data_IF_341420691097
#
_entry.id   IF_341420691097
#
_cell.length_a   1.000
_cell.length_b   1.000
_cell.length_c   1.000
_cell.angle_alpha   90.00
_cell.angle_beta   90.00
_cell.angle_gamma   90.00
#
_symmetry.space_group_name_H-M   'P 1'
#
loop_
_entity.id
_entity.type
_entity.pdbx_description
1 polymer ?
#
# COMPACT_ATOMS: atom_id res chain seq x y z
N UNK A 1 -19.36 12.16 27.00
CA UNK A 1 -17.87 12.37 27.35
C UNK A 1 -17.66 13.06 26.26
N UNK A 2 -16.97 14.23 26.11
CA UNK A 2 -16.37 15.11 25.41
C UNK A 2 -14.82 14.29 25.49
N UNK A 3 -14.67 13.39 24.84
CA UNK A 3 -12.95 13.26 24.73
C UNK A 3 -11.88 14.69 24.01
N UNK A 4 -10.81 14.89 24.12
CA UNK A 4 -10.46 16.08 23.78
C UNK A 4 -9.97 15.00 22.74
N UNK A 5 -9.88 16.00 21.43
CA UNK A 5 -9.80 15.19 19.55
C UNK A 5 -8.09 15.00 19.76
N UNK A 6 -7.25 15.12 19.69
CA UNK A 6 -5.79 14.79 19.43
C UNK A 6 -5.13 13.48 20.69
N UNK A 7 -6.01 13.29 22.03
CA UNK A 7 -5.70 12.07 22.75
C UNK A 7 -6.29 10.83 22.23
N UNK A 8 -7.65 11.34 21.69
CA UNK A 8 -8.83 10.46 20.92
C UNK A 8 -7.60 9.75 19.61
N UNK A 9 -7.32 10.49 19.01
CA UNK A 9 -6.40 10.26 17.57
C UNK A 9 -5.34 9.35 18.17
N UNK A 10 -4.75 10.00 18.78
CA UNK A 10 -3.19 9.64 19.38
C UNK A 10 -3.61 7.46 20.16
N UNK A 11 -4.31 7.53 20.74
CA UNK A 11 -4.67 6.54 21.35
C UNK A 11 -5.30 5.20 19.82
N UNK A 12 -6.07 5.92 19.75
CA UNK A 12 -7.06 5.32 17.99
C UNK A 12 -5.40 4.62 17.45
N UNK A 13 -4.02 5.40 16.87
CA UNK A 13 -2.92 5.54 16.42
C UNK A 13 -1.74 4.05 16.92
N UNK A 14 -2.17 4.39 18.17
CA UNK A 14 -1.39 3.16 19.03
C UNK A 14 -1.73 1.96 18.54
N UNK A 15 -3.36 1.70 18.48
CA UNK A 15 -3.63 0.36 18.29
C UNK A 15 -3.44 -0.36 16.75
N UNK A 16 -4.19 0.61 15.97
CA UNK A 16 -3.35 0.34 14.40
C UNK A 16 -2.10 0.18 14.38
N UNK A 17 -1.15 0.88 15.33
CA UNK A 17 0.59 0.63 14.83
C UNK A 17 1.00 -0.92 15.09
N UNK A 18 -0.13 -1.45 17.06
CA UNK A 18 0.16 -2.67 17.50
C UNK A 18 -0.53 -3.43 16.50
N UNK A 19 -1.63 -3.14 15.95
CA UNK A 19 -2.43 -4.44 14.71
C UNK A 19 -1.45 -4.38 13.81
N UNK A 20 -0.80 -3.38 12.97
CA UNK A 20 0.19 -3.40 12.01
C UNK A 20 1.37 -4.71 12.16
N UNK A 21 2.00 -4.06 13.57
CA UNK A 21 3.10 -4.72 13.66
C UNK A 21 2.75 -6.52 13.83
N UNK A 22 1.16 -6.79 14.67
CA UNK A 22 0.88 -7.95 14.71
C UNK A 22 0.54 -8.81 13.25
N UNK A 23 -0.04 -7.99 12.54
CA UNK A 23 -0.71 -8.49 10.98
C UNK A 23 0.83 -8.77 10.16
N UNK A 24 1.63 -8.08 9.96
CA UNK A 24 3.05 -8.81 9.83
C UNK A 24 3.60 -10.06 9.90
N UNK A 25 2.89 -10.52 11.43
CA UNK A 25 4.09 -11.87 11.86
C UNK A 25 3.09 -12.92 11.70
N UNK A 26 1.53 -12.60 11.66
CA UNK A 26 0.89 -13.83 12.00
C UNK A 26 -0.35 -13.25 11.40
N UNK A 27 -1.41 -14.52 10.75
CA UNK A 27 -2.94 -13.94 9.54
C UNK A 27 -3.68 -13.57 11.58
N UNK A 28 -4.59 -12.80 10.75
CA UNK A 28 -5.92 -11.92 11.39
C UNK A 28 -6.38 -13.07 12.47
N UNK A 29 -6.83 -14.35 11.93
CA UNK A 29 -7.81 -14.93 13.04
C UNK A 29 -6.54 -15.17 14.26
N UNK A 30 -5.29 -14.86 14.58
CA UNK A 30 -4.69 -15.22 15.22
C UNK A 30 -4.16 -14.06 16.20
N UNK A 31 -4.79 -13.09 15.80
CA UNK A 31 -4.35 -11.11 16.41
C UNK A 31 -5.78 -11.63 17.24
N UNK A 32 -5.85 -10.96 18.75
CA UNK A 32 -6.82 -10.61 19.54
C UNK A 32 -6.72 -9.33 19.86
N UNK A 33 -7.69 -9.15 20.17
CA UNK A 33 -8.69 -7.61 20.98
C UNK A 33 -7.52 -7.61 22.14
N UNK A 34 -7.20 -8.63 23.23
CA UNK A 34 -7.08 -8.44 24.26
C UNK A 34 -5.08 -8.74 24.55
N UNK A 35 -4.88 -8.59 22.92
CA UNK A 35 -3.08 -8.97 22.78
C UNK A 35 -3.01 -7.61 22.21
N UNK A 36 -3.73 -6.99 21.29
CA UNK A 36 -3.58 -5.65 20.67
C UNK A 36 -3.87 -4.65 22.14
N UNK A 37 -4.78 -4.80 22.70
CA UNK A 37 -4.82 -3.89 23.73
C UNK A 37 -4.34 -4.08 25.57
N UNK A 38 -3.77 -5.12 25.16
CA UNK A 38 -1.94 -5.04 26.17
C UNK A 38 -0.83 -4.89 25.48
N UNK A 39 -0.31 -4.82 24.32
CA UNK A 39 0.61 -4.43 23.47
C UNK A 39 0.65 -2.89 23.24
N UNK A 40 -0.40 -2.49 23.19
CA UNK A 40 -0.68 -0.74 23.36
C UNK A 40 -0.90 -0.60 24.35
N UNK A 41 -0.69 -0.77 25.70
CA UNK A 41 -0.87 -0.58 27.08
C UNK A 41 -2.25 -0.09 27.23
N UNK A 42 -3.41 -0.56 26.87
CA UNK A 42 -4.46 -0.13 27.11
C UNK A 42 -5.29 -1.18 27.63
N UNK A 43 -6.51 -0.73 28.45
CA UNK A 43 -7.63 -1.78 28.82
C UNK A 43 -8.36 -2.22 27.17
N UNK A 44 -9.15 -3.45 27.12
CA UNK A 44 -10.16 -4.13 26.16
C UNK A 44 -11.28 -2.93 26.15
N UNK A 45 -11.85 -2.55 27.28
CA UNK A 45 -12.55 -1.36 27.40
C UNK A 45 -12.41 0.07 26.35
N UNK A 46 -11.24 -0.14 26.59
CA UNK A 46 -10.62 1.32 25.59
C UNK A 46 -10.41 1.18 24.17
N UNK A 47 -10.36 -0.47 23.62
CA UNK A 47 -10.00 -0.51 22.73
C UNK A 47 -11.30 -0.43 22.14
N UNK A 48 -12.33 -0.91 22.52
CA UNK A 48 -14.36 -1.24 22.18
C UNK A 48 -14.27 0.55 22.31
N UNK A 49 -13.86 1.83 22.50
CA UNK A 49 -14.57 2.97 22.50
C UNK A 49 -14.20 3.67 21.01
N UNK A 50 -13.10 2.28 19.93
CA UNK A 50 -12.70 3.06 18.61
C UNK A 50 -13.08 1.80 18.00
N UNK A 51 -12.59 0.70 17.95
CA UNK A 51 -13.02 -0.68 17.46
C UNK A 51 -14.59 -1.68 17.82
N UNK A 52 -15.20 -2.08 17.30
CA UNK A 52 -15.96 -3.13 17.69
C UNK A 52 -15.25 -4.77 17.91
N UNK A 53 -14.53 -4.44 17.03
CA UNK A 53 -13.32 -6.38 16.99
C UNK A 53 -12.36 -5.32 16.27
N UNK A 54 -11.28 -6.63 15.99
CA UNK A 54 -10.57 -6.68 14.97
C UNK A 54 -10.14 -6.28 13.09
N UNK A 55 -11.73 -6.93 12.85
CA UNK A 55 -12.28 -6.60 11.51
C UNK A 55 -12.46 -5.39 11.18
N UNK A 56 -13.59 -4.57 12.16
CA UNK A 56 -13.55 -2.90 12.10
C UNK A 56 -12.07 -2.43 12.23
N UNK A 57 -11.19 -2.73 12.51
CA UNK A 57 -10.09 -2.17 12.79
C UNK A 57 -9.04 -1.93 11.57
N UNK A 58 -9.17 -3.74 10.87
CA UNK A 58 -8.89 -3.64 10.09
C UNK A 58 -9.10 -2.82 8.41
N UNK A 59 -10.68 -2.75 8.64
CA UNK A 59 -11.59 -1.69 7.67
C UNK A 59 -10.84 -0.73 7.51
N UNK A 60 -10.71 -0.11 8.92
CA UNK A 60 -10.49 1.30 9.03
C UNK A 60 -9.07 1.40 8.40
N UNK A 61 -8.02 0.48 8.55
CA UNK A 61 -6.56 0.94 8.22
C UNK A 61 -6.94 0.63 6.34
N UNK A 62 -7.76 -0.39 5.79
CA UNK A 62 -7.71 -0.49 4.73
C UNK A 62 -8.07 1.05 3.90
N UNK A 63 -9.78 1.07 4.46
CA UNK A 63 -10.30 1.93 4.14
C UNK A 63 -9.32 3.63 4.02
N UNK A 64 -8.41 3.96 5.26
CA UNK A 64 -7.67 5.25 5.11
C UNK A 64 -6.89 5.16 4.03
N UNK A 65 -5.83 4.20 3.73
CA UNK A 65 -5.04 4.09 2.53
C UNK A 65 -5.48 3.81 1.26
N UNK A 66 -7.20 3.39 0.88
CA UNK A 66 -7.55 3.57 -0.40
C UNK A 66 -8.18 5.28 -0.37
N UNK A 67 -8.75 6.28 0.65
CA UNK A 67 -9.04 7.08 0.56
C UNK A 67 -7.81 8.12 0.32
N UNK A 68 -6.27 8.06 1.11
CA UNK A 68 -5.28 8.44 0.97
C UNK A 68 -5.00 8.51 -0.64
N UNK A 69 -5.19 7.14 -1.54
CA UNK A 69 -4.96 6.94 -2.79
C UNK A 69 -6.63 8.16 -3.50
N UNK A 70 -7.05 7.86 -3.21
CA UNK A 70 -8.57 8.72 -3.87
C UNK A 70 -8.13 10.19 -3.95
N UNK A 71 -7.45 10.54 -2.99
CA UNK A 71 -7.74 12.32 -2.22
C UNK A 71 -6.35 12.44 -3.72
N UNK A 72 -5.36 11.55 -3.65
CA UNK A 72 -4.11 12.04 -4.69
C UNK A 72 -4.51 12.21 -5.98
N UNK A 73 -4.96 11.14 -6.42
CA UNK A 73 -5.65 10.71 -7.76
C UNK A 73 -6.95 12.17 -8.30
N UNK A 74 -7.50 12.70 -7.23
CA UNK A 74 -8.08 13.91 -7.52
C UNK A 74 -7.65 15.15 -7.18
N UNK A 75 -6.68 15.53 -6.60
CA UNK A 75 -5.79 16.74 -6.09
C UNK A 75 -4.86 17.17 -7.24
N UNK A 76 -4.33 16.36 -8.30
CA UNK A 76 -4.09 16.43 -9.60
C UNK A 76 -4.46 16.76 -10.44
N UNK A 77 -4.39 17.46 -11.73
CA UNK A 77 -4.98 17.34 -12.87
C UNK A 77 -5.02 16.31 -13.51
N UNK A 78 -5.63 15.78 -14.19
CA UNK A 78 -5.72 14.40 -14.89
C UNK A 78 -4.62 13.97 -15.97
N UNK A 79 -3.46 14.59 -16.02
CA UNK A 79 -2.64 14.34 -17.37
C UNK A 79 -1.27 13.97 -16.65
N UNK A 80 -1.01 13.43 -15.59
CA UNK A 80 -0.07 13.38 -15.20
C UNK A 80 -0.06 12.35 -14.10
N UNK A 81 -1.13 11.64 -13.46
CA UNK A 81 -1.16 10.58 -12.39
C UNK A 81 -0.18 9.32 -13.14
N UNK A 82 1.04 9.97 -12.39
CA UNK A 82 2.14 8.65 -12.50
C UNK A 82 2.14 7.88 -11.14
N UNK A 83 2.43 6.47 -11.29
CA UNK A 83 3.08 5.62 -10.35
C UNK A 83 3.77 6.28 -9.32
N UNK A 84 4.71 7.46 -10.06
CA UNK A 84 5.84 8.14 -8.73
C UNK A 84 5.10 8.96 -7.97
N UNK A 85 3.56 9.74 -8.29
CA UNK A 85 2.95 10.49 -7.14
C UNK A 85 2.03 9.36 -6.23
N UNK A 86 1.66 8.05 -6.46
CA UNK A 86 1.37 7.33 -5.80
C UNK A 86 2.13 6.37 -4.63
N UNK A 87 3.87 6.68 -5.36
CA UNK A 87 4.29 6.05 -4.78
C UNK A 87 5.23 7.52 -3.39
N UNK A 88 5.38 8.38 -3.97
CA UNK A 88 5.70 9.50 -2.99
C UNK A 88 4.87 10.07 -2.10
N UNK A 89 3.37 9.48 -2.05
CA UNK A 89 2.45 9.33 -0.80
C UNK A 89 2.70 8.46 -0.13
N UNK A 90 3.25 7.45 -0.19
CA UNK A 90 3.32 6.49 0.66
C UNK A 90 5.21 6.71 1.15
N UNK A 91 5.52 7.44 0.99
CA UNK A 91 6.80 7.66 1.38
C UNK A 91 6.94 8.11 2.91
N UNK A 92 6.30 8.63 4.08
CA UNK A 92 6.08 8.66 5.67
C UNK A 92 5.84 7.14 5.80
N UNK A 93 7.14 7.33 6.71
CA UNK A 93 7.52 6.37 7.75
C UNK A 93 6.05 5.32 8.54
N UNK A 94 5.13 6.10 8.87
CA UNK A 94 3.93 5.31 9.49
C UNK A 94 2.90 5.28 8.28
N UNK A 95 2.78 5.47 7.10
CA UNK A 95 2.05 4.98 6.07
C UNK A 95 3.16 3.79 5.82
N UNK A 96 4.12 3.97 5.99
CA UNK A 96 4.57 2.51 5.34
C UNK A 96 4.61 1.26 6.27
N UNK A 97 4.71 1.28 7.31
CA UNK A 97 4.29 0.33 8.50
C UNK A 97 3.00 -0.43 8.35
N UNK A 98 2.04 0.60 8.03
CA UNK A 98 0.43 0.20 7.10
C UNK A 98 0.57 -0.97 6.34
N UNK A 99 1.39 -0.35 5.04
CA UNK A 99 1.85 -0.67 3.89
C UNK A 99 2.32 -2.22 3.94
N UNK A 100 3.17 -2.01 4.50
CA UNK A 100 3.96 -3.37 4.60
C UNK A 100 2.91 -4.68 5.55
N UNK A 101 2.27 -4.47 6.16
CA UNK A 101 1.09 -5.04 6.91
C UNK A 101 0.41 -5.83 5.69
N UNK A 102 -0.56 -4.65 5.14
CA UNK A 102 -1.76 -4.73 4.16
C UNK A 102 -1.19 -5.21 2.91
N UNK A 103 0.39 -5.36 2.84
CA UNK A 103 0.67 -6.30 1.18
C UNK A 103 1.94 -7.25 1.93
N UNK A 104 1.90 -7.67 3.12
CA UNK A 104 2.94 -8.71 3.46
C UNK A 104 1.40 -10.21 3.09
N UNK A 105 2.69 -10.78 3.60
CA UNK A 105 2.47 -12.65 3.49
C UNK A 105 0.88 -12.20 3.81
N UNK A 106 0.02 -11.91 4.91
CA UNK A 106 -0.89 -12.39 5.24
C UNK A 106 -2.21 -11.39 4.77
N UNK A 107 -1.65 -10.14 4.54
CA UNK A 107 -3.11 -9.14 4.25
C UNK A 107 -3.21 -8.72 2.55
N UNK A 108 -2.05 -9.05 2.04
CA UNK A 108 -1.87 -8.57 0.67
C UNK A 108 -3.21 -9.42 -0.71
N UNK A 109 -3.70 -10.44 -0.24
CA UNK A 109 -4.23 -10.97 -1.08
C UNK A 109 -5.83 -10.60 -0.52
N UNK A 110 -6.61 -9.93 0.60
CA UNK A 110 -8.00 -9.16 0.87
C UNK A 110 -7.36 -7.80 -0.06
N UNK A 111 -6.36 -7.28 0.43
CA UNK A 111 -5.90 -5.85 0.51
C UNK A 111 -6.25 -5.13 -1.08
N UNK A 112 -5.21 -6.58 -1.88
CA UNK A 112 -5.12 -6.17 -3.38
C UNK A 112 -6.02 -6.40 -4.21
N UNK A 113 -7.17 -7.23 -3.48
CA UNK A 113 -8.22 -7.69 -4.38
C UNK A 113 -9.48 -6.20 -3.97
N UNK A 114 -9.33 -5.89 -2.71
CA UNK A 114 -9.86 -4.72 -2.68
C UNK A 114 -9.48 -3.46 -3.32
N UNK A 115 -8.83 -3.36 -3.51
CA UNK A 115 -7.93 -1.78 -3.58
C UNK A 115 -8.22 -2.13 -5.70
N UNK A 116 -8.04 -3.54 -6.79
CA UNK A 116 -8.23 -3.61 -7.76
C UNK A 116 -9.84 -2.93 -7.67
N UNK A 117 -10.83 -3.26 -6.98
CA UNK A 117 -12.06 -2.75 -7.16
C UNK A 117 -12.41 -1.16 -6.84
N UNK A 118 -11.98 -0.89 -5.39
CA UNK A 118 -12.41 0.42 -5.75
C UNK A 118 -11.54 1.57 -5.88
N UNK A 119 -10.19 1.04 -6.67
CA UNK A 119 -9.36 2.19 -7.35
C UNK A 119 -9.73 2.18 -9.01
N UNK A 120 -10.07 3.34 -9.50
CA UNK A 120 -10.44 3.11 -11.20
C UNK A 120 -9.11 3.31 -12.07
N UNK A 121 -8.23 2.29 -12.27
CA UNK A 121 -6.92 2.25 -12.45
C UNK A 121 -7.14 2.38 -13.69
N UNK A 122 -7.98 1.73 -14.53
CA UNK A 122 -8.43 2.20 -15.48
C UNK A 122 -8.29 3.47 -16.67
N UNK A 123 -8.80 4.32 -15.55
CA UNK A 123 -8.63 6.03 -15.95
C UNK A 123 -6.91 6.21 -15.78
N UNK A 124 -6.13 5.40 -15.48
CA UNK A 124 -4.87 5.98 -15.33
C UNK A 124 -3.98 5.50 -16.62
N UNK A 125 -4.49 4.05 -17.09
CA UNK A 125 -3.87 3.23 -18.60
C UNK A 125 -4.56 4.17 -19.89
N UNK A 126 -6.19 3.94 -19.85
CA UNK A 126 -6.73 4.49 -21.11
C UNK A 126 -5.88 5.79 -21.95
N UNK A 127 -5.60 6.64 -20.92
CA UNK A 127 -5.30 7.81 -21.37
C UNK A 127 -3.53 7.79 -22.66
N UNK A 128 -2.85 6.28 -21.71
CA UNK A 128 -1.55 6.09 -22.39
C UNK A 128 -1.84 4.89 -22.91
N UNK A 129 -2.59 4.41 -23.05
CA UNK A 129 -2.91 3.37 -24.52
C UNK A 129 -4.08 2.76 -25.01
N UNK A 130 -4.06 3.83 -26.06
CA UNK A 130 -5.13 3.17 -27.03
C UNK A 130 -5.23 1.59 -27.05
N UNK A 131 -6.34 1.33 -26.60
CA UNK A 131 -6.43 -0.79 -27.10
C UNK A 131 -7.56 -0.90 -27.42
N UNK A 132 -7.90 -1.72 -28.03
CA UNK A 132 -9.51 -2.07 -27.99
C UNK A 132 -9.43 -3.40 -26.77
N UNK A 133 -11.01 -3.07 -26.73
CA UNK A 133 -12.13 -3.60 -25.84
C UNK A 133 -11.62 -4.93 -25.07
N UNK A 134 -11.14 -6.16 -26.24
CA UNK A 134 -10.83 -7.76 -26.09
C UNK A 134 -9.23 -7.45 -25.14
N UNK A 135 -8.25 -6.65 -25.32
CA UNK A 135 -7.48 -6.24 -24.76
C UNK A 135 -7.28 -5.65 -23.44
N UNK A 136 -7.81 -4.60 -23.38
CA UNK A 136 -8.11 -4.13 -22.12
C UNK A 136 -7.82 -4.28 -20.05
N UNK A 137 -9.08 -5.21 -20.63
CA UNK A 137 -8.60 -5.99 -19.06
C UNK A 137 -7.64 -6.90 -19.07
N UNK A 138 -6.59 -7.48 -19.86
CA UNK A 138 -5.40 -7.96 -19.94
C UNK A 138 -4.57 -7.42 -19.65
N UNK A 139 -4.41 -6.20 -20.36
CA UNK A 139 -3.33 -5.41 -20.13
C UNK A 139 -3.51 -4.27 -18.96
N UNK A 140 -4.71 -4.28 -18.34
CA UNK A 140 -5.01 -3.36 -17.27
C UNK A 140 -4.38 -4.32 -16.12
N UNK A 141 -4.86 -5.69 -15.97
CA UNK A 141 -3.91 -6.23 -14.97
C UNK A 141 -3.07 -6.51 -15.15
N UNK A 142 -2.27 -6.94 -16.22
CA UNK A 142 -0.38 -7.13 -16.60
C UNK A 142 -0.39 -5.61 -15.99
N UNK A 143 -0.60 -4.38 -15.98
CA UNK A 143 0.02 -3.17 -15.29
C UNK A 143 -0.11 -3.23 -14.10
N UNK A 144 -0.94 -3.59 -13.37
CA UNK A 144 -1.54 -3.49 -11.87
C UNK A 144 -1.02 -4.35 -11.42
N UNK A 145 -0.42 -5.98 -11.70
CA UNK A 145 -0.45 -6.77 -11.05
C UNK A 145 1.58 -6.88 -10.85
N UNK A 146 1.86 -6.12 -12.27
CA UNK A 146 3.47 -5.88 -12.38
C UNK A 146 3.47 -4.87 -11.04
N UNK A 147 2.70 -3.61 -11.19
CA UNK A 147 2.96 -2.77 -10.39
C UNK A 147 3.33 -2.80 -9.05
N UNK A 148 2.11 -3.65 -8.48
CA UNK A 148 1.96 -3.96 -7.02
C UNK A 148 2.92 -5.39 -6.91
N UNK A 149 3.59 -5.84 -7.44
CA UNK A 149 4.99 -6.89 -7.37
C UNK A 149 5.73 -6.44 -7.10
N UNK A 150 5.94 -5.35 -7.73
CA UNK A 150 7.44 -4.60 -8.04
C UNK A 150 7.31 -3.81 -6.54
N UNK A 151 6.40 -3.17 -6.37
CA UNK A 151 6.50 -2.12 -4.76
C UNK A 151 6.03 -3.41 -3.71
N UNK A 152 5.58 -4.35 -3.53
CA UNK A 152 5.63 -5.13 -2.67
C UNK A 152 7.10 -5.49 -2.54
N UNK A 153 7.84 -6.14 -3.70
CA UNK A 153 9.07 -6.29 -3.33
C UNK A 153 10.05 -5.24 -2.68
N UNK A 154 9.65 -4.10 -3.39
CA UNK A 154 10.46 -3.10 -2.62
C UNK A 154 10.72 -2.72 -1.32
N UNK A 155 8.95 -2.63 -0.74
CA UNK A 155 8.87 -2.74 0.41
C UNK A 155 9.62 -3.72 1.55
N UNK A 156 9.35 -4.64 0.61
CA UNK A 156 10.27 -6.19 1.70
C UNK A 156 11.33 -6.41 1.61
N UNK A 157 12.36 -5.66 0.84
CA UNK A 157 13.91 -5.01 0.98
C UNK A 157 13.75 -4.16 1.66
N UNK A 158 12.93 -3.03 2.00
CA UNK A 158 13.35 -2.00 3.31
C UNK A 158 13.34 -0.91 2.30
N UNK A 159 12.81 -0.75 1.46
CA UNK A 159 13.30 0.40 0.00
C UNK A 159 14.48 0.38 -0.50
N UNK A 160 15.28 -0.55 -0.51
CA UNK A 160 16.82 -0.77 -1.55
C UNK A 160 17.09 0.22 -2.42
N UNK A 161 16.55 0.40 -3.13
CA UNK A 161 16.13 1.57 -4.46
C UNK A 161 15.71 2.71 -3.58
N UNK A 162 15.61 4.33 -4.36
CA UNK A 162 14.84 5.12 -4.27
C UNK A 162 13.72 5.28 -5.18
N UNK A 163 12.37 5.92 -4.36
CA UNK A 163 11.37 5.91 -5.33
C UNK A 163 11.79 6.77 -6.36
N UNK A 164 12.36 6.99 -7.29
CA UNK A 164 12.61 7.26 -8.28
C UNK A 164 13.37 6.49 -8.99
N UNK A 165 14.10 5.42 -8.82
CA UNK A 165 15.42 4.63 -9.61
C UNK A 165 14.29 3.38 -9.65
N UNK A 166 13.03 3.25 -8.80
CA UNK A 166 12.24 2.18 -9.00
C UNK A 166 11.16 2.58 -9.73
N UNK A 167 10.80 3.91 -9.83
CA UNK A 167 9.47 4.36 -11.01
C UNK A 167 10.28 4.34 -12.34
N UNK A 168 12.00 4.48 -12.38
CA UNK A 168 12.39 4.59 -13.77
C UNK A 168 13.08 3.15 -14.13
N UNK A 169 12.97 2.29 -13.41
CA UNK A 169 13.01 0.83 -13.59
C UNK A 169 11.89 -0.09 -14.09
N UNK A 170 10.43 1.09 -13.35
CA UNK A 170 9.31 0.03 -14.07
C UNK A 170 8.70 0.62 -15.17
N UNK A 171 9.08 2.32 -15.72
CA UNK A 171 8.52 2.56 -17.00
C UNK A 171 9.44 1.87 -17.66
N UNK A 172 10.90 1.75 -17.64
CA UNK A 172 11.67 1.08 -18.88
C UNK A 172 11.15 -0.21 -19.38
N UNK A 173 10.73 -1.24 -17.91
CA UNK A 173 10.19 -2.37 -18.29
C UNK A 173 8.99 -2.04 -18.80
N UNK A 174 8.04 -1.11 -18.62
CA UNK A 174 6.42 -0.72 -19.62
C UNK A 174 6.66 -0.69 -21.09
N UNK A 175 8.57 0.35 -20.89
CA UNK A 175 8.38 0.79 -22.66
C UNK A 175 9.30 -0.19 -23.27
N UNK A 176 10.11 -0.78 -22.92
CA UNK A 176 11.19 -1.45 -23.50
C UNK A 176 10.91 -3.57 -23.00
N UNK A 177 10.42 -3.76 -22.27
CA UNK A 177 10.26 -5.18 -21.81
C UNK A 177 11.90 -5.73 -21.18
N UNK A 178 11.73 -7.13 -20.68
CA UNK A 178 13.12 -7.07 -20.48
C UNK A 178 14.06 -7.92 -21.45
N UNK A 179 14.69 -6.29 -21.65
CA UNK A 179 15.81 -6.52 -22.54
C UNK A 179 16.87 -6.51 -21.97
N UNK A 180 17.95 -7.29 -22.40
CA UNK A 180 19.38 -7.52 -21.89
C UNK A 180 20.34 -6.48 -21.70
N UNK A 181 19.87 -5.20 -22.39
CA UNK A 181 20.83 -3.95 -21.86
C UNK A 181 20.32 -3.03 -21.21
N UNK A 182 19.11 -2.99 -20.48
CA UNK A 182 18.54 -2.03 -19.45
C UNK A 182 18.82 -2.00 -18.15
N UNK A 183 19.07 -3.39 -17.87
CA UNK A 183 19.26 -3.45 -16.23
C UNK A 183 20.40 -3.07 -15.79
N UNK A 184 20.41 -1.98 -15.82
CA UNK A 184 21.13 -1.29 -14.87
C UNK A 184 23.28 -1.24 -15.25
N UNK A 185 23.72 -0.55 -15.31
CA UNK A 185 25.40 -0.76 -15.26
C UNK A 185 25.79 -0.27 -13.42
N UNK A 186 26.04 -1.60 -13.23
CA UNK A 186 26.77 -1.88 -12.32
C UNK A 186 28.28 -2.21 -12.65
N UNK A 187 29.08 -1.66 -12.82
CA UNK A 187 30.17 -1.84 -12.96
C UNK A 187 31.12 -2.41 -11.79
N UNK A 188 30.70 -3.12 -11.24
CA UNK A 188 31.73 -3.66 -9.99
C UNK A 188 33.31 -3.91 -10.85
N UNK A 189 33.80 -3.18 -10.36
CA UNK A 189 35.29 -3.17 -10.91
C UNK A 189 35.83 -5.32 -10.69
N UNK A 190 35.80 -5.34 -11.54
CA UNK A 190 37.15 -6.77 -11.57
C UNK A 190 38.01 -6.45 -11.40
N UNK A 191 38.70 -7.48 -10.45
CA UNK A 191 39.88 -7.10 -10.06
C UNK A 191 41.37 -6.99 -11.54
#
# INVERSE_FOLDING_TARGET
MNKQPEITDKTRQTFINVFCDLYCQKPIEKISVQEIAKLSGYNRSTFYQYFTDIYALLDFVEERVLQSIHEEMASREFSTHTFQDALQCLENAEEISVLKALLGDYGAVHFIERLKREIPFERLIFEQFPTNEVLAPYIIEFYISTLLSMFRLWIRNDKDLSSEELVQLIDSLFANGITSHHIFGMNHPQR
#
